data_IF_439423629287
#
_entry.id   IF_439423629287
#
_cell.length_a   1.000
_cell.length_b   1.000
_cell.length_c   1.000
_cell.angle_alpha   90.00
_cell.angle_beta   90.00
_cell.angle_gamma   90.00
#
_symmetry.space_group_name_H-M   'P 1'
#
loop_
_entity.id
_entity.type
_entity.pdbx_description
1 polymer ?
#
# COMPACT_ATOMS: atom_id res chain seq x y z
N UNK A 1 12.21 -41.50 21.60
CA UNK A 1 11.74 -40.11 22.01
C UNK A 1 11.68 -38.69 20.25
N UNK A 2 11.83 -39.83 19.37
CA UNK A 2 11.51 -39.15 17.99
C UNK A 2 10.53 -38.74 17.93
N UNK A 3 9.32 -39.20 18.52
CA UNK A 3 7.79 -39.25 17.69
C UNK A 3 7.01 -38.07 19.01
N UNK A 4 7.90 -37.49 19.75
CA UNK A 4 7.45 -36.21 20.71
C UNK A 4 7.82 -34.97 19.99
N UNK A 5 8.99 -34.90 18.82
CA UNK A 5 9.61 -34.12 18.32
C UNK A 5 8.76 -33.61 17.09
N UNK A 6 8.30 -34.88 16.69
CA UNK A 6 7.86 -34.29 15.20
C UNK A 6 6.32 -33.81 15.59
N UNK A 7 5.69 -34.06 16.71
CA UNK A 7 4.29 -33.45 17.01
C UNK A 7 4.66 -32.01 17.56
N UNK A 8 5.45 -31.69 18.17
CA UNK A 8 6.19 -30.21 18.64
C UNK A 8 6.59 -29.55 16.81
N UNK A 9 7.07 -30.06 16.25
CA UNK A 9 7.42 -29.27 15.09
C UNK A 9 6.10 -28.87 14.09
N UNK A 10 5.19 -30.17 14.21
CA UNK A 10 3.60 -29.39 13.49
C UNK A 10 3.37 -28.64 13.98
N UNK A 11 2.56 -28.71 15.52
CA UNK A 11 2.03 -27.51 16.28
C UNK A 11 2.65 -25.95 15.64
N UNK A 12 4.13 -26.31 16.02
CA UNK A 12 4.65 -25.06 15.48
C UNK A 12 4.39 -24.73 14.04
N UNK A 13 4.24 -25.04 13.11
CA UNK A 13 3.99 -25.07 11.87
C UNK A 13 2.49 -24.10 11.25
N UNK A 14 1.44 -24.96 11.77
CA UNK A 14 0.23 -24.82 12.16
C UNK A 14 -0.01 -22.92 12.63
N UNK A 15 0.39 -23.01 13.99
CA UNK A 15 0.81 -21.66 14.57
C UNK A 15 1.49 -20.65 13.66
N UNK A 16 2.66 -20.98 13.01
CA UNK A 16 3.24 -19.98 12.41
C UNK A 16 2.15 -19.66 10.67
N UNK A 17 1.61 -21.16 10.09
CA UNK A 17 1.08 -20.60 9.03
C UNK A 17 -0.30 -19.64 9.35
N UNK A 18 -0.89 -19.26 10.59
CA UNK A 18 -2.14 -19.08 10.82
C UNK A 18 -1.86 -17.29 11.25
N UNK A 19 -0.49 -17.31 11.59
CA UNK A 19 -0.45 -15.66 11.68
C UNK A 19 0.58 -15.12 10.68
N UNK A 20 0.68 -16.07 9.57
CA UNK A 20 1.11 -14.94 7.96
C UNK A 20 -0.40 -14.57 7.77
N UNK A 21 -1.62 -15.75 7.28
CA UNK A 21 -3.02 -15.27 7.20
C UNK A 21 -3.33 -14.20 7.49
N UNK A 22 -2.98 -13.90 8.91
CA UNK A 22 -4.00 -12.54 9.40
C UNK A 22 -3.39 -11.54 9.60
N UNK A 23 -1.54 -11.50 9.34
CA UNK A 23 -1.05 -10.46 9.20
C UNK A 23 -1.16 -9.45 8.12
N UNK A 24 -1.39 -11.28 6.50
CA UNK A 24 -1.87 -10.97 5.15
C UNK A 24 -2.88 -9.96 4.88
N UNK A 25 -3.93 -9.95 5.69
CA UNK A 25 -5.08 -10.06 5.00
C UNK A 25 -5.36 -8.34 6.40
N UNK A 26 -4.45 -7.75 6.89
CA UNK A 26 -4.54 -6.56 7.83
C UNK A 26 -4.66 -5.51 6.77
N UNK A 27 -5.54 -4.73 6.40
CA UNK A 27 -5.92 -3.71 5.54
C UNK A 27 -4.79 -2.71 6.24
N UNK A 28 -3.59 -2.30 5.07
CA UNK A 28 -3.06 -1.11 5.49
C UNK A 28 -3.19 -0.13 4.89
N UNK A 29 -2.40 0.96 5.04
CA UNK A 29 -2.28 2.54 4.32
C UNK A 29 -1.34 2.07 3.37
N UNK A 30 -1.50 2.21 2.22
CA UNK A 30 -0.52 2.40 1.00
C UNK A 30 -0.30 3.79 0.39
N UNK A 31 1.29 4.22 0.03
CA UNK A 31 1.35 5.33 -0.58
C UNK A 31 1.29 4.60 -2.29
N UNK A 32 0.79 4.97 -3.03
CA UNK A 32 0.50 5.07 -4.80
C UNK A 32 0.94 5.65 -5.57
N UNK A 33 2.48 5.39 -6.55
CA UNK A 33 2.62 6.70 -7.34
C UNK A 33 2.64 5.88 -8.83
N UNK A 34 1.61 6.93 -9.29
CA UNK A 34 1.71 6.87 -10.85
C UNK A 34 2.18 7.76 -11.66
N UNK A 35 2.65 7.74 -12.92
CA UNK A 35 3.11 8.87 -13.67
C UNK A 35 2.30 8.71 -15.30
N UNK A 36 1.39 9.84 -15.08
CA UNK A 36 0.39 9.99 -16.02
C UNK A 36 1.12 11.19 -17.59
N UNK A 37 0.58 10.83 -18.89
CA UNK A 37 0.77 12.09 -19.48
C UNK A 37 -0.21 13.27 -19.04
N UNK A 38 0.80 14.84 -19.32
CA UNK A 38 -0.25 15.94 -18.71
C UNK A 38 0.61 17.07 -17.94
N UNK A 39 -0.02 18.12 -17.65
CA UNK A 39 -0.06 18.39 -16.18
C UNK A 39 -0.85 18.69 -15.31
N UNK A 40 -0.40 19.05 -14.28
CA UNK A 40 -1.14 19.10 -12.80
C UNK A 40 -2.38 20.30 -13.09
N UNK A 41 -3.61 20.13 -13.16
CA UNK A 41 -4.72 21.53 -13.49
C UNK A 41 -4.67 22.08 -12.02
N UNK A 42 -5.58 23.19 -11.77
CA UNK A 42 -5.79 23.63 -10.70
C UNK A 42 -6.38 22.82 -9.38
N UNK A 43 -6.91 21.83 -9.94
CA UNK A 43 -8.13 20.84 -9.28
C UNK A 43 -7.27 19.73 -8.83
N UNK A 44 -5.78 19.69 -8.91
CA UNK A 44 -4.65 18.74 -8.79
C UNK A 44 -4.84 17.42 -7.80
N UNK A 45 -5.65 17.13 -6.68
CA UNK A 45 -6.20 16.60 -5.94
C UNK A 45 -7.28 15.56 -6.65
N UNK A 46 -7.86 16.26 -7.58
CA UNK A 46 -9.44 15.78 -7.65
C UNK A 46 -9.23 15.04 -9.09
N UNK A 47 -8.15 15.14 -9.80
CA UNK A 47 -7.62 14.45 -11.36
C UNK A 47 -7.20 13.33 -11.13
N UNK A 48 -6.20 13.38 -10.03
CA UNK A 48 -5.48 12.11 -9.70
C UNK A 48 -6.30 11.44 -8.96
N UNK A 49 -6.94 11.37 -7.82
CA UNK A 49 -8.22 10.55 -7.58
C UNK A 49 -9.26 9.76 -8.43
N UNK A 50 -9.25 10.87 -9.49
CA UNK A 50 -10.32 10.30 -10.66
C UNK A 50 -9.55 9.24 -11.07
N UNK A 51 -7.79 9.95 -11.76
CA UNK A 51 -6.91 8.79 -12.71
C UNK A 51 -7.04 7.13 -11.73
N UNK A 52 -6.75 7.57 -10.29
CA UNK A 52 -6.46 5.82 -9.61
C UNK A 52 -7.90 5.47 -10.08
N UNK A 53 -9.22 6.11 -9.39
CA UNK A 53 -10.49 5.81 -9.77
C UNK A 53 -11.13 5.11 -10.87
N UNK A 54 -10.96 5.83 -12.08
CA UNK A 54 -11.08 5.59 -13.11
C UNK A 54 -10.00 4.69 -14.07
N UNK A 55 -8.99 4.76 -13.97
CA UNK A 55 -7.87 4.01 -15.10
C UNK A 55 -7.47 2.84 -13.94
N UNK A 56 -7.47 2.87 -13.03
CA UNK A 56 -6.69 1.92 -12.18
C UNK A 56 -7.80 0.97 -11.21
N UNK A 57 -9.02 1.35 -11.06
CA UNK A 57 -10.13 0.79 -10.39
C UNK A 57 -10.07 0.50 -8.83
N UNK A 58 -9.00 1.76 -8.66
CA UNK A 58 -8.87 2.01 -7.36
C UNK A 58 -9.32 3.05 -6.32
N UNK A 59 -11.15 2.41 -6.04
CA UNK A 59 -11.98 3.07 -5.47
C UNK A 59 -11.90 3.71 -4.13
N UNK A 60 -10.32 3.05 -3.75
CA UNK A 60 -10.10 3.63 -2.09
C UNK A 60 -8.96 4.54 -2.27
N UNK A 61 -8.84 5.18 -3.71
CA UNK A 61 -7.62 6.51 -3.42
C UNK A 61 -8.39 7.94 -2.80
N UNK A 62 -7.61 8.17 -1.74
CA UNK A 62 -7.97 9.55 -1.15
C UNK A 62 -6.26 10.31 -0.89
N UNK A 63 -6.74 11.80 -0.74
CA UNK A 63 -5.41 12.33 -0.13
C UNK A 63 -4.64 12.39 -1.21
N UNK A 64 -4.86 12.53 -2.19
CA UNK A 64 -3.94 12.76 -3.87
C UNK A 64 -3.06 13.47 -3.66
N UNK A 65 -1.73 13.86 -3.98
CA UNK A 65 -1.44 14.90 -4.42
C UNK A 65 -0.80 14.85 -6.40
N UNK A 66 -0.62 15.93 -6.62
CA UNK A 66 -0.10 16.23 -8.30
C UNK A 66 0.85 16.82 -7.87
N UNK A 67 2.12 16.19 -8.85
CA UNK A 67 3.61 17.30 -9.18
C UNK A 67 3.85 16.79 -10.58
N UNK A 68 4.17 18.03 -11.00
CA UNK A 68 4.54 18.14 -12.34
C UNK A 68 6.14 17.78 -12.29
N UNK A 69 6.00 16.85 -13.66
CA UNK A 69 7.47 16.10 -13.92
C UNK A 69 7.88 16.29 -15.54
N UNK A 70 8.19 17.84 -15.78
CA UNK A 70 8.71 18.18 -17.50
C UNK A 70 7.07 18.05 -17.70
N UNK A 71 7.18 16.57 -19.27
CA UNK A 71 5.93 16.90 -19.61
C UNK A 71 5.13 15.35 -19.10
N UNK A 72 5.39 14.84 -17.55
CA UNK A 72 4.44 13.96 -17.16
C UNK A 72 4.18 14.63 -15.90
N UNK A 73 2.94 14.22 -15.20
CA UNK A 73 2.71 14.34 -13.81
C UNK A 73 2.81 13.04 -13.28
N UNK A 74 3.39 13.15 -11.78
CA UNK A 74 3.65 12.06 -11.13
C UNK A 74 2.26 12.16 -9.77
N UNK A 75 1.26 11.36 -10.00
CA UNK A 75 0.13 11.36 -9.17
C UNK A 75 0.59 9.99 -8.02
N UNK A 76 0.47 10.94 -6.61
CA UNK A 76 0.87 10.30 -5.36
C UNK A 76 -0.73 10.40 -4.62
N UNK A 77 -1.06 8.87 -4.47
CA UNK A 77 -2.25 8.93 -3.66
C UNK A 77 -2.52 7.64 -2.19
N UNK A 78 -2.97 8.16 -1.46
CA UNK A 78 -3.45 6.99 -0.96
C UNK A 78 -3.94 5.76 -0.80
N UNK A 79 -4.41 4.51 -0.91
CA UNK A 79 -4.74 3.89 -1.18
C UNK A 79 -5.03 3.06 0.23
N UNK A 80 -6.48 2.14 0.76
CA UNK A 80 -6.28 0.91 1.61
C UNK A 80 -6.44 -0.21 0.85
N UNK A 81 -5.59 -1.08 1.29
CA UNK A 81 -5.45 -2.60 0.77
C UNK A 81 -4.75 -3.54 1.74
N UNK A 82 -4.90 -5.02 1.40
CA UNK A 82 -4.04 -5.26 2.14
C UNK A 82 -2.84 -5.91 1.99
N UNK A 83 -2.05 -5.84 2.80
CA UNK A 83 -0.57 -5.37 3.00
C UNK A 83 0.24 -6.42 1.75
N UNK A 84 -0.69 -7.57 1.13
CA UNK A 84 0.11 -7.83 0.10
C UNK A 84 0.09 -7.79 -0.96
N UNK A 85 -1.03 -6.64 -1.27
CA UNK A 85 -1.50 -6.12 -2.33
C UNK A 85 -1.17 -5.00 -2.39
N UNK A 86 0.03 -4.22 -1.61
CA UNK A 86 0.52 -2.84 -1.57
C UNK A 86 1.61 -2.89 -2.42
N UNK A 87 2.02 -4.37 -3.13
CA UNK A 87 3.30 -4.19 -4.00
C UNK A 87 3.14 -4.63 -5.26
N UNK A 88 3.57 -3.26 -6.08
CA UNK A 88 3.99 -3.36 -7.51
C UNK A 88 2.72 -3.55 -8.67
N UNK A 89 2.05 -2.62 -9.43
CA UNK A 89 1.00 -3.19 -10.26
C UNK A 89 2.09 -2.68 -11.20
N UNK A 90 1.94 -3.44 -12.68
CA UNK A 90 2.89 -2.89 -13.95
C UNK A 90 2.93 -1.76 -14.00
N UNK A 91 2.05 -0.45 -13.70
CA UNK A 91 1.85 1.03 -13.94
C UNK A 91 2.24 1.72 -12.66
N UNK A 92 2.30 1.15 -11.84
CA UNK A 92 2.37 1.92 -10.12
C UNK A 92 3.43 1.44 -9.55
N UNK A 93 3.70 2.48 -8.47
CA UNK A 93 4.71 2.04 -7.70
C UNK A 93 3.92 1.97 -6.12
N UNK A 94 3.58 1.07 -5.66
CA UNK A 94 2.43 0.99 -4.68
C UNK A 94 3.96 0.65 -3.28
N UNK A 95 3.61 1.28 -2.25
CA UNK A 95 4.76 1.33 -0.56
C UNK A 95 3.69 1.59 -0.27
N UNK A 96 3.94 0.30 1.83
CA UNK A 96 2.86 0.25 2.56
C UNK A 96 3.58 2.06 3.47
N UNK A 97 2.77 2.41 3.23
CA UNK A 97 2.76 3.76 4.51
C UNK A 97 3.97 3.13 6.29
N UNK A 98 4.83 3.06 6.38
CA UNK A 98 5.70 2.66 7.94
C UNK A 98 5.18 4.19 8.19
N UNK A 99 4.01 4.15 8.48
CA UNK A 99 3.73 5.39 9.83
C UNK A 99 5.40 5.30 10.51
N UNK A 100 5.88 6.65 10.03
CA UNK A 100 7.40 6.92 11.27
C UNK A 100 6.68 6.82 12.48
N UNK A 101 7.50 6.44 13.96
CA UNK A 101 7.20 6.16 15.04
C UNK A 101 7.27 7.63 15.38
N UNK A 102 5.72 8.76 15.39
CA UNK A 102 5.74 9.53 16.19
C UNK A 102 6.89 9.52 17.13
N UNK A 103 7.34 10.96 17.06
CA UNK A 103 8.75 10.95 18.25
C UNK A 103 7.17 11.99 19.09
N UNK A 104 7.07 11.25 20.38
CA UNK A 104 6.34 11.85 21.59
C UNK A 104 7.20 13.00 21.92
N UNK A 105 7.17 14.23 21.21
CA UNK A 105 8.28 15.18 21.51
C UNK A 105 7.57 15.51 22.94
N UNK A 106 8.48 14.94 24.13
CA UNK A 106 8.56 14.71 25.45
C UNK A 106 8.82 16.37 25.71
N UNK A 107 8.11 17.30 25.92
CA UNK A 107 8.24 18.27 26.57
C UNK A 107 7.98 18.31 28.03
#
# INVERSE_FOLDING_TARGET
MKSAIYVLLSFVFIISSHFQEVEANMQKLCICNGTFEGRCANTRDVFCENLFKNNLQEKTAFNCGCTDSNSHILCTCHVVRPAQLCRVTNWMKCSIQVSKPRERLAK
#
